data_IF_295705536975
#
_entry.id   IF_295705536975
#
_cell.length_a   1.000
_cell.length_b   1.000
_cell.length_c   1.000
_cell.angle_alpha   90.00
_cell.angle_beta   90.00
_cell.angle_gamma   90.00
#
_symmetry.space_group_name_H-M   'P 1'
#
loop_
_entity.id
_entity.type
_entity.pdbx_description
1 polymer ?
#
# COMPACT_ATOMS: atom_id res chain seq x y z
N UNK A 1 16.71 16.40 34.52
CA UNK A 1 17.90 16.82 33.76
C UNK A 1 18.00 15.08 32.63
N UNK A 2 18.46 16.10 31.64
CA UNK A 2 18.18 15.25 30.24
C UNK A 2 19.70 14.64 30.02
N UNK A 3 19.55 13.79 29.22
CA UNK A 3 20.21 13.68 27.92
C UNK A 3 19.73 12.19 26.92
N UNK A 4 18.71 11.89 26.35
CA UNK A 4 19.06 12.36 25.13
C UNK A 4 19.87 11.49 23.85
N UNK A 5 19.05 10.46 23.61
CA UNK A 5 19.83 9.50 22.74
C UNK A 5 20.04 9.68 21.43
N UNK A 6 21.38 9.42 20.89
CA UNK A 6 21.81 10.41 19.20
C UNK A 6 20.45 10.28 18.20
N UNK A 7 20.09 11.21 18.01
CA UNK A 7 19.57 10.95 16.80
C UNK A 7 20.16 11.00 15.66
N UNK A 8 20.06 10.61 14.37
CA UNK A 8 20.36 9.72 13.01
C UNK A 8 21.00 11.10 12.33
N UNK A 9 21.28 12.32 12.65
CA UNK A 9 21.48 13.62 11.85
C UNK A 9 23.50 14.16 11.68
N UNK A 10 24.11 13.15 12.44
CA UNK A 10 26.07 14.00 12.25
C UNK A 10 26.42 13.30 11.72
N UNK A 11 26.16 12.71 10.34
CA UNK A 11 27.32 11.87 9.69
C UNK A 11 27.98 12.76 8.17
N UNK A 12 27.71 14.28 8.29
CA UNK A 12 27.97 14.97 7.03
C UNK A 12 28.38 16.75 7.49
N UNK A 13 29.18 16.73 8.59
CA UNK A 13 30.40 18.43 8.81
C UNK A 13 31.23 17.28 9.53
N UNK A 14 32.30 17.15 8.23
CA UNK A 14 34.12 17.43 8.38
C UNK A 14 34.66 17.21 7.03
N UNK A 15 35.09 18.63 6.21
CA UNK A 15 36.34 18.88 5.47
C UNK A 15 35.85 19.80 4.79
N UNK A 16 36.64 21.39 4.61
CA UNK A 16 38.32 21.20 5.85
C UNK A 16 38.10 22.51 5.70
N UNK A 17 39.32 23.19 6.35
CA UNK A 17 40.00 24.33 6.47
C UNK A 17 40.98 24.24 5.78
N UNK A 18 41.17 25.90 5.13
CA UNK A 18 42.73 26.28 4.52
C UNK A 18 43.94 25.85 3.69
N UNK A 19 43.54 26.54 2.54
CA UNK A 19 44.72 26.33 1.76
C UNK A 19 44.64 27.44 0.65
N UNK A 20 45.87 28.66 0.59
CA UNK A 20 45.83 29.61 0.02
C UNK A 20 46.57 29.64 -1.36
N UNK A 21 45.83 29.93 -2.41
CA UNK A 21 46.79 29.97 -3.76
C UNK A 21 46.29 29.23 -4.48
N UNK A 22 45.92 29.24 -6.27
CA UNK A 22 46.14 29.62 -7.27
C UNK A 22 45.46 29.84 -8.69
N UNK A 23 45.06 30.77 -9.14
CA UNK A 23 44.10 30.77 -10.11
C UNK A 23 44.13 30.18 -11.57
N UNK A 24 42.81 29.27 -11.86
CA UNK A 24 42.96 28.48 -13.24
C UNK A 24 41.62 29.10 -13.23
N UNK A 25 41.53 28.92 -14.77
CA UNK A 25 39.96 29.25 -15.17
C UNK A 25 39.69 27.77 -15.60
N UNK A 26 38.82 27.08 -14.91
CA UNK A 26 38.10 26.11 -15.25
C UNK A 26 36.94 26.17 -15.47
N UNK A 27 36.20 26.21 -16.20
CA UNK A 27 34.75 26.66 -16.95
C UNK A 27 34.14 25.80 -15.39
N UNK A 28 32.76 26.77 -15.37
CA UNK A 28 32.32 26.53 -14.04
C UNK A 28 31.08 25.76 -15.18
N UNK A 29 31.26 24.12 -14.88
CA UNK A 29 29.95 23.59 -14.95
C UNK A 29 29.52 23.62 -13.82
N UNK A 30 28.30 24.36 -13.53
CA UNK A 30 27.27 24.26 -12.67
C UNK A 30 27.11 22.78 -12.37
N UNK A 31 27.77 21.99 -11.13
CA UNK A 31 27.10 20.75 -10.55
C UNK A 31 26.06 21.30 -9.75
N UNK A 32 24.54 21.04 -10.96
CA UNK A 32 23.28 20.97 -10.05
C UNK A 32 23.30 20.18 -9.03
N UNK A 33 23.32 20.28 -7.76
CA UNK A 33 23.18 19.60 -6.72
C UNK A 33 22.09 18.72 -6.82
N UNK A 34 21.80 17.24 -7.74
CA UNK A 34 20.66 16.80 -7.85
C UNK A 34 19.75 16.97 -6.68
N UNK A 35 18.69 17.95 -7.01
CA UNK A 35 17.65 18.41 -6.24
C UNK A 35 16.84 16.83 -5.72
N UNK A 36 16.93 16.70 -4.24
CA UNK A 36 15.89 15.75 -3.85
C UNK A 36 14.75 15.43 -4.42
N UNK A 37 14.42 14.54 -5.27
CA UNK A 37 12.89 14.78 -5.69
C UNK A 37 12.02 14.26 -4.56
N UNK A 38 11.09 15.29 -4.29
CA UNK A 38 10.25 14.78 -3.54
C UNK A 38 9.22 13.87 -4.22
N UNK A 39 9.18 12.60 -3.38
CA UNK A 39 8.34 11.52 -3.91
C UNK A 39 6.70 11.83 -4.41
N UNK A 40 6.11 12.69 -3.76
CA UNK A 40 4.94 13.01 -3.61
C UNK A 40 4.54 14.19 -4.75
N UNK A 41 5.59 14.72 -4.95
CA UNK A 41 5.42 16.26 -5.96
C UNK A 41 5.00 15.69 -7.37
N UNK A 42 3.83 15.91 -7.55
CA UNK A 42 3.40 15.62 -9.12
C UNK A 42 2.85 14.80 -9.35
N UNK A 43 2.57 13.38 -8.45
CA UNK A 43 1.77 12.35 -8.03
C UNK A 43 0.17 12.35 -8.17
N UNK A 44 0.16 11.75 -9.26
CA UNK A 44 -1.64 11.80 -10.03
C UNK A 44 -2.45 11.05 -8.79
N UNK A 45 -3.43 11.57 -8.45
CA UNK A 45 -4.61 10.69 -7.84
C UNK A 45 -4.64 9.28 -8.39
N UNK A 46 -4.69 8.68 -9.60
CA UNK A 46 -4.17 7.17 -10.47
C UNK A 46 -3.16 6.64 -9.25
N UNK A 47 -1.59 7.56 -9.89
CA UNK A 47 -0.50 6.84 -9.44
C UNK A 47 -0.27 6.44 -7.87
N UNK A 48 -1.12 7.57 -6.82
CA UNK A 48 -1.57 7.14 -5.28
C UNK A 48 -2.24 6.16 -5.41
N UNK A 49 -3.37 5.83 -5.69
CA UNK A 49 -3.90 4.91 -5.64
C UNK A 49 -3.56 3.33 -6.33
N UNK A 50 -2.36 3.41 -7.51
CA UNK A 50 -1.65 2.39 -7.55
C UNK A 50 -0.37 2.19 -6.90
N UNK A 51 -0.31 2.88 -6.29
CA UNK A 51 1.12 2.88 -5.16
C UNK A 51 0.58 2.08 -3.98
N UNK A 52 -1.16 2.19 -3.55
CA UNK A 52 -1.86 1.79 -2.43
C UNK A 52 -1.95 0.54 -2.57
N UNK A 53 -2.37 0.06 -4.38
CA UNK A 53 -2.21 -1.35 -4.48
C UNK A 53 -0.94 -2.36 -4.39
N UNK A 54 -0.03 -1.49 -4.05
CA UNK A 54 1.45 -1.90 -3.82
C UNK A 54 1.15 -2.76 -2.37
N UNK A 55 0.42 -2.24 -1.70
CA UNK A 55 0.52 -2.40 -0.12
C UNK A 55 -0.80 -3.58 -0.23
N UNK A 56 -1.75 -3.40 -0.69
CA UNK A 56 -2.85 -4.37 -0.74
C UNK A 56 -2.33 -5.95 -1.41
N UNK A 57 -0.93 -5.79 -2.63
CA UNK A 57 -0.33 -7.04 -2.81
C UNK A 57 0.50 -7.76 -2.34
N UNK A 58 1.11 -6.84 -0.86
CA UNK A 58 2.12 -7.43 -0.18
C UNK A 58 1.18 -8.30 0.70
N UNK A 59 -0.53 -7.51 1.15
CA UNK A 59 -1.37 -8.49 1.85
C UNK A 59 -1.74 -9.44 1.76
N UNK A 60 -2.50 -9.95 0.33
CA UNK A 60 -2.10 -10.64 -0.75
C UNK A 60 -1.04 -12.36 -0.47
N UNK A 61 0.65 -11.56 -0.60
CA UNK A 61 1.19 -12.50 -0.45
C UNK A 61 1.07 -13.52 0.87
N UNK A 62 1.22 -12.03 2.05
CA UNK A 62 1.28 -12.76 3.92
C UNK A 62 0.51 -13.55 3.83
N UNK A 63 -0.76 -13.76 3.01
CA UNK A 63 -2.15 -14.74 3.16
C UNK A 63 -2.01 -15.41 2.86
N UNK A 64 -0.92 -15.59 1.43
CA UNK A 64 -0.49 -16.87 0.66
C UNK A 64 0.15 -17.89 1.20
N UNK A 65 1.51 -17.20 2.09
CA UNK A 65 2.49 -17.72 2.95
C UNK A 65 1.57 -18.75 4.59
N UNK A 66 0.43 -17.44 4.58
CA UNK A 66 0.25 -18.23 5.98
C UNK A 66 -0.82 -19.63 5.83
N UNK A 67 -1.39 -18.69 4.90
CA UNK A 67 -2.50 -20.12 4.06
C UNK A 67 -1.21 -21.79 4.03
N UNK A 68 -0.20 -21.42 3.29
CA UNK A 68 0.62 -22.59 2.88
C UNK A 68 1.44 -23.23 4.16
N UNK A 69 1.86 -22.27 5.14
CA UNK A 69 2.02 -23.08 6.56
C UNK A 69 0.88 -23.56 7.19
N UNK A 70 -0.26 -23.06 7.39
CA UNK A 70 -1.27 -23.85 7.84
C UNK A 70 -1.69 -25.11 7.28
N UNK A 71 -1.65 -25.31 6.08
CA UNK A 71 -1.35 -26.11 5.08
C UNK A 71 -0.71 -27.56 5.16
N UNK A 72 0.30 -26.97 5.39
CA UNK A 72 1.84 -27.82 5.81
C UNK A 72 1.57 -28.14 7.39
N UNK A 73 0.89 -28.04 8.20
CA UNK A 73 0.83 -28.14 9.55
C UNK A 73 2.39 -27.55 10.01
N UNK A 74 2.92 -26.46 9.59
CA UNK A 74 4.02 -25.34 9.97
C UNK A 74 3.11 -24.71 10.67
N UNK A 75 3.62 -23.81 12.17
CA UNK A 75 3.59 -23.36 12.98
C UNK A 75 3.90 -21.66 12.66
N UNK A 76 2.19 -21.41 12.54
CA UNK A 76 1.85 -19.59 12.54
C UNK A 76 1.05 -19.09 13.24
N UNK A 77 1.66 -17.89 13.68
CA UNK A 77 0.68 -17.19 14.63
C UNK A 77 -0.62 -16.60 14.36
N UNK A 78 -1.88 -16.53 14.75
CA UNK A 78 -3.15 -15.98 14.03
C UNK A 78 -2.99 -14.44 14.00
N UNK A 79 -1.63 -13.65 14.80
CA UNK A 79 -1.82 -12.17 14.54
C UNK A 79 -0.75 -12.33 13.05
N UNK A 80 -0.43 -12.76 12.05
CA UNK A 80 -0.17 -12.78 11.12
C UNK A 80 -1.19 -12.45 9.87
N UNK A 81 -2.29 -13.17 10.12
CA UNK A 81 -3.79 -13.00 9.18
C UNK A 81 -4.43 -11.97 9.92
N UNK A 82 -4.63 -11.85 11.21
CA UNK A 82 -5.37 -10.58 12.04
C UNK A 82 -5.03 -9.27 12.26
N UNK A 83 -3.60 -9.13 12.39
CA UNK A 83 -3.05 -8.08 11.61
C UNK A 83 -2.62 -7.52 10.18
N UNK A 84 -3.01 -7.81 9.22
CA UNK A 84 -2.67 -7.89 7.78
C UNK A 84 -4.34 -7.37 7.18
N UNK A 85 -5.38 -8.86 7.92
CA UNK A 85 -6.63 -7.84 8.23
C UNK A 85 -7.30 -6.75 8.84
N UNK A 86 -6.80 -6.52 9.58
CA UNK A 86 -6.52 -5.13 10.24
C UNK A 86 -6.21 -3.96 9.44
N UNK A 87 -5.24 -4.28 8.84
CA UNK A 87 -4.17 -3.27 7.83
C UNK A 87 -5.21 -3.18 6.52
N UNK A 88 -5.67 -3.92 6.19
CA UNK A 88 -6.39 -4.08 5.12
C UNK A 88 -8.40 -3.36 5.44
N UNK A 89 -8.27 -3.31 6.62
CA UNK A 89 -9.92 -2.68 6.94
C UNK A 89 -9.16 -1.49 6.99
N UNK A 90 -8.34 -1.03 8.01
CA UNK A 90 -8.28 0.78 7.76
C UNK A 90 -7.56 1.20 6.78
N UNK A 91 -6.52 0.76 5.90
CA UNK A 91 -5.88 1.23 4.79
C UNK A 91 -6.51 0.99 3.57
N UNK A 92 -6.95 -0.26 3.27
CA UNK A 92 -7.68 -0.64 1.77
C UNK A 92 -9.10 -0.12 2.25
N UNK A 93 -9.86 -0.50 2.60
CA UNK A 93 -10.83 -0.77 3.04
C UNK A 93 -12.26 0.96 3.12
N UNK A 94 -11.25 1.11 4.49
CA UNK A 94 -11.62 2.64 5.04
C UNK A 94 -11.17 3.82 4.49
N UNK A 95 -10.51 3.70 3.67
CA UNK A 95 -9.54 4.65 3.11
C UNK A 95 -9.16 4.49 1.65
N UNK A 96 -8.62 3.50 1.13
CA UNK A 96 -8.66 3.73 -0.57
C UNK A 96 -9.72 3.64 -1.34
N UNK A 97 -10.70 2.37 -0.93
CA UNK A 97 -11.29 2.02 -1.33
C UNK A 97 -12.86 3.17 -1.65
N UNK A 98 -12.52 3.90 -0.39
CA UNK A 98 -13.64 5.44 0.27
C UNK A 98 -13.20 6.32 -1.03
N UNK A 99 -12.13 6.25 -0.92
CA UNK A 99 -11.69 7.40 -2.10
C UNK A 99 -12.17 7.31 -3.25
N UNK A 100 -12.16 5.74 -3.54
CA UNK A 100 -12.77 5.94 -5.27
C UNK A 100 -14.09 5.54 -5.51
N UNK A 101 -14.89 4.73 -4.31
CA UNK A 101 -16.20 5.02 -4.17
C UNK A 101 -16.90 6.61 -4.30
N UNK A 102 -16.51 7.13 -3.37
CA UNK A 102 -16.65 8.92 -3.21
C UNK A 102 -16.13 9.60 -4.50
N UNK A 103 -15.35 9.00 -4.86
CA UNK A 103 -14.05 10.66 -6.14
C UNK A 103 -13.86 9.84 -7.31
N UNK A 104 -13.66 8.69 -8.10
CA UNK A 104 -13.27 8.25 -8.77
C UNK A 104 -14.88 7.91 -9.60
N UNK A 105 -15.18 6.95 -8.67
CA UNK A 105 -16.63 5.91 -8.75
C UNK A 105 -17.86 6.64 -9.93
N UNK A 106 -18.46 8.26 -9.22
CA UNK A 106 -19.17 9.07 -9.52
C UNK A 106 -18.62 9.28 -11.29
N UNK A 107 -17.59 9.83 -11.23
CA UNK A 107 -17.04 10.49 -12.38
C UNK A 107 -17.38 9.45 -13.97
N UNK A 108 -17.61 8.42 -13.54
CA UNK A 108 -17.60 7.03 -14.67
C UNK A 108 -18.84 7.69 -14.65
N UNK A 109 -20.30 7.13 -13.55
CA UNK A 109 -21.31 7.15 -13.64
C UNK A 109 -21.94 8.28 -14.28
N UNK A 110 -21.52 9.52 -13.90
CA UNK A 110 -21.72 10.49 -14.47
C UNK A 110 -21.81 10.83 -15.74
N UNK A 111 -20.56 9.67 -16.56
CA UNK A 111 -20.42 10.19 -17.80
C UNK A 111 -20.62 8.72 -18.64
N UNK A 112 -21.34 8.13 -17.46
CA UNK A 112 -21.94 6.85 -18.48
C UNK A 112 -20.82 6.06 -19.18
N UNK A 113 -19.65 6.00 -18.91
CA UNK A 113 -18.39 4.84 -19.08
C UNK A 113 -18.45 3.62 -18.39
N UNK A 114 -17.72 2.48 -18.54
CA UNK A 114 -17.51 2.14 -17.49
C UNK A 114 -18.64 1.64 -16.53
N UNK A 115 -19.63 1.80 -16.79
CA UNK A 115 -20.92 1.49 -15.91
C UNK A 115 -20.95 -0.13 -15.01
N UNK A 116 -21.13 -0.95 -15.87
CA UNK A 116 -20.95 -2.14 -15.06
C UNK A 116 -19.44 -2.38 -14.70
N UNK A 117 -18.64 -2.32 -15.13
CA UNK A 117 -17.67 -2.36 -14.67
C UNK A 117 -17.63 -1.64 -12.81
N UNK A 118 -17.72 -0.30 -13.00
CA UNK A 118 -17.70 0.20 -11.78
C UNK A 118 -19.02 -0.50 -10.79
N UNK A 119 -20.19 -0.76 -10.97
CA UNK A 119 -21.25 -1.61 -10.18
C UNK A 119 -20.52 -2.90 -9.25
N UNK A 120 -19.33 -3.51 -10.39
CA UNK A 120 -19.20 -4.93 -10.29
C UNK A 120 -18.08 -4.73 -8.96
N UNK A 121 -17.33 -3.64 -9.09
CA UNK A 121 -16.14 -3.09 -8.40
C UNK A 121 -16.55 -2.43 -7.19
N UNK A 122 -17.87 -2.25 -6.58
CA UNK A 122 -18.34 -1.44 -5.65
C UNK A 122 -19.00 -2.85 -5.38
N UNK A 123 -19.68 -3.73 -6.01
CA UNK A 123 -19.80 -5.16 -5.42
C UNK A 123 -18.56 -5.56 -4.10
N UNK A 124 -17.54 -5.39 -5.22
CA UNK A 124 -16.41 -6.50 -4.55
C UNK A 124 -16.10 -5.70 -3.39
N UNK A 125 -15.75 -4.51 -3.31
CA UNK A 125 -15.63 -3.85 -1.73
C UNK A 125 -16.60 -4.26 -0.99
N UNK A 126 -18.11 -4.52 -1.41
CA UNK A 126 -18.97 -5.38 0.01
C UNK A 126 -18.49 -6.26 0.42
N UNK A 127 -18.11 -6.86 -0.47
CA UNK A 127 -18.04 -8.50 -0.17
C UNK A 127 -16.52 -8.53 0.29
N UNK A 128 -15.46 -7.64 -0.04
CA UNK A 128 -14.21 -7.71 0.59
C UNK A 128 -14.48 -7.02 1.87
N UNK A 129 -14.66 -6.25 2.70
CA UNK A 129 -15.15 -5.89 4.19
C UNK A 129 -16.08 -6.94 4.55
N UNK A 130 -16.48 -8.10 3.68
CA UNK A 130 -17.54 -9.26 4.79
C UNK A 130 -16.55 -9.92 4.90
N UNK A 131 -15.53 -10.35 4.03
CA UNK A 131 -14.31 -11.43 4.09
C UNK A 131 -13.16 -10.96 4.76
N UNK A 132 -13.13 -9.67 4.82
CA UNK A 132 -11.91 -9.17 5.81
C UNK A 132 -12.36 -8.97 7.63
N UNK A 133 -14.09 -8.85 7.29
CA UNK A 133 -14.64 -9.12 9.18
C UNK A 133 -14.44 -10.86 9.68
N UNK A 134 -14.49 -11.71 8.32
CA UNK A 134 -14.51 -13.28 8.86
C UNK A 134 -12.69 -13.54 8.84
N UNK A 135 -11.95 -12.98 8.38
CA UNK A 135 -10.74 -13.05 8.45
C UNK A 135 -10.33 -12.82 10.02
N UNK A 136 -10.54 -11.59 10.36
CA UNK A 136 -10.65 -10.82 11.89
C UNK A 136 -11.39 -12.31 12.85
N UNK A 137 -12.45 -12.30 12.47
CA UNK A 137 -13.17 -13.26 13.56
C UNK A 137 -12.31 -14.53 13.77
N UNK A 138 -11.61 -15.17 12.56
CA UNK A 138 -11.38 -16.77 12.48
C UNK A 138 -9.41 -17.03 13.07
N UNK A 139 -9.10 -15.45 12.82
CA UNK A 139 -7.77 -15.02 13.32
C UNK A 139 -7.41 -14.82 14.95
N UNK A 140 -9.03 -14.74 15.44
CA UNK A 140 -8.74 -14.30 16.78
C UNK A 140 -8.13 -15.26 17.46
N UNK A 141 -7.57 -15.23 18.50
CA UNK A 141 -6.66 -16.03 18.82
C UNK A 141 -7.15 -17.54 19.85
N UNK A 142 -8.45 -16.86 20.32
CA UNK A 142 -9.39 -18.59 20.91
C UNK A 142 -10.13 -19.32 19.90
N UNK A 143 -10.28 -18.01 18.35
CA UNK A 143 -11.56 -18.88 17.82
C UNK A 143 -10.09 -19.64 17.19
N UNK A 144 -9.02 -19.22 16.51
CA UNK A 144 -7.71 -19.99 16.04
C UNK A 144 -7.60 -21.44 16.39
N UNK A 145 -7.62 -21.82 17.48
CA UNK A 145 -7.01 -23.23 18.10
C UNK A 145 -8.30 -24.31 17.64
N UNK A 146 -9.28 -23.86 17.15
CA UNK A 146 -10.23 -24.75 16.21
C UNK A 146 -9.38 -25.11 14.76
N UNK A 147 -9.39 -26.30 14.72
CA UNK A 147 -8.73 -27.14 13.29
C UNK A 147 -9.94 -26.45 11.74
N UNK A 148 -11.02 -26.36 12.84
CA UNK A 148 -12.41 -26.03 11.85
C UNK A 148 -12.42 -24.29 11.21
N UNK A 149 -12.10 -23.98 12.29
CA UNK A 149 -11.93 -22.17 11.93
C UNK A 149 -10.80 -21.79 11.47
N UNK A 150 -9.76 -22.79 11.56
CA UNK A 150 -8.22 -22.72 10.89
C UNK A 150 -8.59 -23.05 9.28
N UNK A 151 -9.75 -23.40 9.00
CA UNK A 151 -10.17 -24.21 7.64
C UNK A 151 -10.55 -22.79 6.95
N UNK A 152 -12.15 -22.31 7.91
CA UNK A 152 -12.63 -21.21 7.36
C UNK A 152 -11.80 -20.01 7.08
N UNK A 153 -10.92 -19.61 8.25
CA UNK A 153 -10.14 -18.73 7.65
C UNK A 153 -9.36 -19.16 6.89
N UNK A 154 -8.38 -20.13 6.13
CA UNK A 154 -8.23 -20.36 4.48
C UNK A 154 -9.28 -19.95 3.83
N UNK A 155 -10.28 -20.38 3.82
CA UNK A 155 -10.86 -20.04 2.38
C UNK A 155 -11.37 -18.76 2.26
N UNK A 156 -11.41 -18.01 3.46
CA UNK A 156 -11.93 -16.63 3.51
C UNK A 156 -10.52 -15.74 2.62
N UNK A 157 -9.43 -16.07 3.26
CA UNK A 157 -8.21 -15.71 2.54
C UNK A 157 -8.06 -15.72 1.43
N UNK A 158 -8.66 -17.18 1.01
CA UNK A 158 -8.36 -17.59 -0.50
C UNK A 158 -9.29 -16.60 -1.35
N UNK A 159 -10.67 -16.91 -0.82
CA UNK A 159 -11.74 -15.99 -1.43
C UNK A 159 -11.34 -14.49 -1.90
N UNK A 160 -10.56 -13.59 -0.69
CA UNK A 160 -10.07 -12.64 -0.38
C UNK A 160 -9.25 -12.62 -1.98
N UNK A 161 -8.10 -13.24 -1.71
CA UNK A 161 -7.03 -13.04 -3.18
C UNK A 161 -7.53 -13.47 -4.53
N UNK A 162 -8.38 -14.13 -4.77
CA UNK A 162 -9.11 -14.62 -5.87
C UNK A 162 -9.90 -13.38 -6.31
N UNK A 163 -10.74 -12.58 -5.40
CA UNK A 163 -11.34 -11.51 -5.94
C UNK A 163 -10.35 -10.19 -6.09
N UNK A 164 -9.59 -10.14 -5.23
CA UNK A 164 -8.51 -8.43 -5.36
C UNK A 164 -7.64 -8.61 -6.51
N UNK A 165 -6.98 -9.89 -7.05
CA UNK A 165 -6.04 -9.70 -7.92
C UNK A 165 -6.86 -8.85 -9.19
N UNK A 166 -7.60 -9.65 -9.50
CA UNK A 166 -7.81 -9.20 -10.75
C UNK A 166 -9.03 -7.70 -10.86
N UNK A 167 -9.46 -7.73 -9.12
CA UNK A 167 -9.79 -6.38 -8.94
C UNK A 167 -9.18 -4.68 -9.38
N UNK A 168 -7.55 -5.21 -8.27
CA UNK A 168 -7.15 -4.25 -8.21
C UNK A 168 -6.17 -4.01 -10.27
N UNK A 169 -5.96 -5.52 -10.55
CA UNK A 169 -5.42 -5.35 -12.03
C UNK A 169 -6.24 -4.55 -12.79
N UNK A 170 -7.98 -4.64 -12.97
CA UNK A 170 -8.57 -4.12 -14.11
C UNK A 170 -8.70 -2.50 -13.30
N UNK A 171 -9.05 -1.96 -12.09
CA UNK A 171 -8.51 -0.47 -11.48
C UNK A 171 -7.39 -0.13 -12.58
N UNK A 172 -6.29 -0.48 -12.36
CA UNK A 172 -4.92 -0.18 -12.73
C UNK A 172 -4.62 0.28 -14.47
N UNK A 173 -5.26 -1.34 -14.94
CA UNK A 173 -5.33 -1.22 -16.67
C UNK A 173 -6.20 -0.79 -17.55
N UNK A 174 -7.48 -0.55 -16.55
CA UNK A 174 -8.47 0.04 -17.17
C UNK A 174 -9.33 0.97 -16.96
N UNK A 175 -9.90 1.07 -15.28
CA UNK A 175 -10.35 2.09 -15.17
C UNK A 175 -9.80 3.32 -14.57
N UNK A 176 -8.42 3.39 -14.21
CA UNK A 176 -7.60 4.36 -13.82
C UNK A 176 -7.30 4.77 -14.89
N UNK A 177 -6.67 4.42 -16.36
CA UNK A 177 -5.94 5.13 -17.87
C UNK A 177 -7.41 5.89 -18.40
N UNK A 178 -8.36 5.14 -17.98
CA UNK A 178 -9.83 5.77 -18.67
C UNK A 178 -10.13 7.02 -18.06
N UNK A 179 -10.16 6.94 -16.87
CA UNK A 179 -10.32 8.71 -16.12
C UNK A 179 -9.57 9.56 -17.11
N UNK A 180 -8.48 9.22 -17.45
CA UNK A 180 -7.91 10.43 -17.93
C UNK A 180 -8.13 11.12 -19.53
N UNK A 181 -9.42 10.38 -19.86
CA UNK A 181 -9.75 10.44 -21.36
C UNK A 181 -11.19 11.06 -20.78
N UNK A 182 -12.04 11.30 -19.76
CA UNK A 182 -13.00 11.98 -19.12
C UNK A 182 -12.51 12.99 -18.45
N UNK A 183 -11.43 13.46 -17.46
CA UNK A 183 -11.26 14.57 -16.63
C UNK A 183 -10.27 15.34 -17.91
N UNK A 184 -9.97 16.75 -17.69
CA UNK A 184 -9.22 17.42 -17.86
C UNK A 184 -7.94 17.54 -16.41
N UNK A 185 -6.69 17.80 -17.08
CA UNK A 185 -5.62 18.05 -16.08
C UNK A 185 -6.28 18.97 -14.94
N UNK A 186 -6.35 19.63 -15.34
CA UNK A 186 -6.54 20.56 -14.01
C UNK A 186 -7.68 19.88 -12.94
N UNK A 187 -8.77 19.17 -13.74
CA UNK A 187 -9.58 17.95 -12.53
C UNK A 187 -8.93 16.96 -11.65
N UNK A 188 -7.93 16.53 -12.33
CA UNK A 188 -7.09 15.21 -12.37
C UNK A 188 -6.56 15.61 -11.12
N UNK A 189 -5.60 17.05 -11.27
CA UNK A 189 -5.21 17.45 -9.99
C UNK A 189 -5.90 17.77 -9.00
N UNK A 190 -6.91 18.06 -8.85
CA UNK A 190 -7.95 18.59 -7.66
C UNK A 190 -8.53 17.38 -7.68
N UNK A 191 -8.56 16.21 -7.68
CA UNK A 191 -8.85 14.99 -7.55
C UNK A 191 -8.10 14.17 -6.37
N UNK A 192 -6.57 14.56 -6.72
CA UNK A 192 -5.22 14.12 -6.18
C UNK A 192 -5.23 15.32 -4.99
N UNK A 193 -5.54 16.33 -4.82
CA UNK A 193 -5.08 16.95 -3.94
C UNK A 193 -6.42 16.73 -2.42
N UNK A 194 -7.56 16.20 -3.46
CA UNK A 194 -8.82 16.00 -2.66
C UNK A 194 -8.37 14.62 -1.73
N UNK A 195 -7.42 13.70 -2.43
CA UNK A 195 -7.54 12.46 -1.86
C UNK A 195 -6.35 12.47 -0.59
N UNK A 196 -5.25 13.13 -1.17
CA UNK A 196 -4.31 13.21 -0.18
C UNK A 196 -4.74 14.29 1.21
N UNK A 197 -5.97 14.87 0.58
CA UNK A 197 -6.57 15.48 2.43
C UNK A 197 -7.41 14.61 2.60
N UNK A 198 -7.82 13.52 2.33
CA UNK A 198 -8.33 12.40 2.89
C UNK A 198 -7.59 11.02 3.25
N UNK A 199 -6.44 11.34 3.47
CA UNK A 199 -5.32 10.61 3.45
C UNK A 199 -4.69 10.82 4.79
N UNK A 200 -4.36 12.16 5.01
CA UNK A 200 -4.15 12.92 6.20
C UNK A 200 -5.60 12.88 7.38
N UNK A 201 -6.53 12.88 7.07
CA UNK A 201 -7.66 12.77 7.89
C UNK A 201 -8.05 11.28 8.31
N UNK A 202 -7.80 10.51 7.76
CA UNK A 202 -8.30 9.09 8.22
C UNK A 202 -7.13 8.30 8.37
N UNK A 203 -5.51 8.35 7.94
CA UNK A 203 -4.53 7.61 7.86
C UNK A 203 -3.85 8.38 9.30
N UNK A 204 -3.74 9.89 9.28
CA UNK A 204 -3.03 10.74 9.86
C UNK A 204 -1.79 11.19 9.23
N UNK A 205 -0.91 12.15 9.82
CA UNK A 205 0.94 12.71 9.47
C UNK A 205 1.29 10.91 8.81
N UNK A 206 2.08 10.94 7.91
CA UNK A 206 2.85 9.31 7.45
C UNK A 206 1.56 8.29 7.43
N UNK A 207 1.28 8.81 6.68
CA UNK A 207 -0.01 7.08 7.06
C UNK A 207 0.33 6.06 5.98
N UNK A 208 0.35 6.89 4.56
CA UNK A 208 0.80 5.81 3.89
C UNK A 208 2.02 5.01 4.49
N UNK A 209 3.44 5.42 4.93
CA UNK A 209 4.68 4.95 5.33
C UNK A 209 4.37 4.29 6.69
N UNK A 210 3.78 4.78 7.18
CA UNK A 210 3.08 3.90 8.85
C UNK A 210 2.27 2.60 7.67
N UNK A 211 1.80 2.64 7.24
CA UNK A 211 1.18 1.18 6.53
C UNK A 211 1.93 0.78 5.74
N UNK A 212 3.13 0.94 5.00
CA UNK A 212 4.23 -0.05 4.40
C UNK A 212 4.69 -0.32 5.69
N UNK A 213 5.34 0.08 6.75
CA UNK A 213 5.82 -0.27 7.83
C UNK A 213 5.51 -1.45 8.91
N UNK A 214 4.25 -1.32 8.43
CA UNK A 214 3.40 -2.54 9.24
C UNK A 214 3.16 -3.69 8.54
N UNK A 215 2.90 -3.36 6.92
CA UNK A 215 3.24 -4.96 6.24
C UNK A 215 4.65 -5.36 6.39
N UNK A 216 5.59 -4.58 6.36
CA UNK A 216 7.03 -5.16 6.17
C UNK A 216 7.01 -5.80 7.71
N UNK A 217 6.56 -5.40 8.52
CA UNK A 217 6.95 -6.14 10.24
C UNK A 217 6.36 -7.35 10.26
N UNK A 218 5.21 -7.53 9.12
CA UNK A 218 4.79 -8.99 9.32
C UNK A 218 4.95 -9.76 7.88
N UNK A 219 5.79 -9.57 6.79
CA UNK A 219 6.63 -10.12 5.97
C UNK A 219 7.68 -10.48 6.53
N UNK A 220 8.45 -9.62 7.82
CA UNK A 220 9.91 -10.16 8.62
C UNK A 220 9.45 -10.88 9.53
N UNK A 221 8.13 -10.97 10.39
CA UNK A 221 7.68 -11.91 11.51
C UNK A 221 7.20 -13.30 10.41
N UNK A 222 6.80 -13.38 9.57
CA UNK A 222 6.72 -14.59 8.56
C UNK A 222 8.11 -14.82 7.90
N UNK A 223 9.14 -14.36 7.85
CA UNK A 223 10.46 -14.78 7.11
C UNK A 223 10.14 -14.18 5.50
N UNK A 224 8.92 -13.57 5.42
CA UNK A 224 9.07 -13.30 3.87
C UNK A 224 9.44 -12.12 2.71
N UNK A 225 10.27 -11.67 4.13
CA UNK A 225 10.23 -10.30 3.84
C UNK A 225 11.91 -9.82 2.47
N UNK A 226 12.69 -10.52 2.52
CA UNK A 226 13.51 -11.02 1.52
C UNK A 226 13.52 -11.23 0.23
N UNK A 227 13.49 -10.81 -0.86
CA UNK A 227 12.47 -10.65 -2.00
C UNK A 227 13.29 -12.04 -2.40
N UNK A 228 14.75 -12.29 -2.23
CA UNK A 228 15.94 -13.12 -3.27
C UNK A 228 15.47 -14.51 -2.93
N UNK A 229 14.76 -14.90 -1.79
CA UNK A 229 13.66 -15.83 -1.75
C UNK A 229 13.09 -16.33 -2.78
N UNK A 230 12.04 -15.42 -3.43
CA UNK A 230 11.21 -15.58 -4.96
C UNK A 230 11.66 -16.11 -5.96
N UNK A 231 13.44 -15.70 -5.87
CA UNK A 231 14.01 -15.80 -7.51
C UNK A 231 14.01 -16.75 -7.44
N UNK A 232 13.56 -17.23 -9.25
CA UNK A 232 13.18 -18.74 -10.39
C UNK A 232 14.88 -19.52 -9.68
N UNK A 233 15.16 -20.62 -9.46
CA UNK A 233 16.25 -20.90 -9.85
C UNK A 233 16.14 -22.05 -11.15
N UNK A 234 16.33 -21.17 -12.15
CA UNK A 234 16.36 -22.21 -13.68
C UNK A 234 18.02 -22.01 -13.84
#
# INVERSE_FOLDING_TARGET
MNENGNDRRDFLRMAGAMGVGLVLPTGLGSSEAAENLDPDKGVTASEDLMKEHGVLNRCLLIYEAGIQRLRNKEEVSPQVFNHTAALIRSFVEEYHEKNEEEYIFPVFEQHKKLVGLVETLKAQHIAGRKVTAQVLHFSAPTQFRSAENRAHLIASCESFIRMYRPHESREDTVLFPALRTILTPNQVTALGDKMEGDEHKVLGDEGFEKSVAQVESIEKALGIYDIKQFTPKV
#
